data_IF_929674272357
#
_entry.id   IF_929674272357
#
_cell.length_a   1.000
_cell.length_b   1.000
_cell.length_c   1.000
_cell.angle_alpha   90.00
_cell.angle_beta   90.00
_cell.angle_gamma   90.00
#
_symmetry.space_group_name_H-M   'P 1'
#
loop_
_entity.id
_entity.type
_entity.pdbx_description
1 polymer ?
#
# COMPACT_ATOMS: atom_id res chain seq x y z
N UNK A 1 3.95 -12.28 -9.18
CA UNK A 1 4.67 -11.49 -10.41
C UNK A 1 6.52 -11.29 -10.39
N UNK A 2 6.88 -11.72 -11.51
CA UNK A 2 8.14 -12.31 -11.95
C UNK A 2 9.11 -10.67 -11.30
N UNK A 3 10.05 -10.92 -11.15
CA UNK A 3 11.44 -9.91 -11.49
C UNK A 3 11.04 -9.07 -12.19
N UNK A 4 11.14 -9.64 -13.75
CA UNK A 4 10.84 -8.92 -14.58
C UNK A 4 9.95 -7.54 -15.00
N UNK A 5 8.67 -8.41 -15.00
CA UNK A 5 7.43 -7.27 -14.31
C UNK A 5 7.65 -6.01 -13.45
N UNK A 6 8.14 -6.54 -11.90
CA UNK A 6 8.73 -5.14 -11.18
C UNK A 6 9.76 -4.49 -11.85
N UNK A 7 10.68 -4.77 -12.29
CA UNK A 7 11.98 -4.37 -13.22
C UNK A 7 11.31 -2.82 -14.05
N UNK A 8 10.49 -3.76 -15.26
CA UNK A 8 9.80 -3.03 -16.25
C UNK A 8 8.97 -1.64 -15.84
N UNK A 9 7.99 -1.84 -14.52
CA UNK A 9 7.37 -0.85 -14.19
C UNK A 9 8.64 0.15 -13.10
N UNK A 10 9.25 -0.11 -12.74
CA UNK A 10 10.48 0.78 -11.84
C UNK A 10 11.62 1.62 -13.13
N UNK A 11 11.69 0.53 -14.50
CA UNK A 11 12.26 1.68 -15.00
C UNK A 11 12.02 2.87 -15.79
N UNK A 12 10.36 3.04 -15.50
CA UNK A 12 9.53 4.13 -16.22
C UNK A 12 9.63 5.13 -15.33
N UNK A 13 10.88 5.22 -13.89
CA UNK A 13 10.58 6.09 -12.82
C UNK A 13 12.46 6.25 -12.30
N UNK A 14 12.61 5.15 -12.80
CA UNK A 14 14.22 5.44 -12.36
C UNK A 14 14.59 4.24 -11.46
N UNK A 15 15.86 3.40 -11.23
CA UNK A 15 16.29 2.40 -10.27
C UNK A 15 17.05 3.14 -9.48
N UNK A 16 17.65 4.31 -9.73
CA UNK A 16 18.86 5.06 -8.85
C UNK A 16 18.18 5.38 -7.43
N UNK A 17 18.47 4.89 -6.21
CA UNK A 17 18.07 5.64 -5.14
C UNK A 17 18.80 7.17 -4.68
N UNK A 18 17.45 7.72 -4.00
CA UNK A 18 17.69 8.90 -3.35
C UNK A 18 18.93 8.96 -2.75
N UNK A 19 19.81 9.81 -3.02
CA UNK A 19 21.03 9.93 -2.02
C UNK A 19 20.66 10.51 -0.69
N UNK A 20 21.52 9.99 0.36
CA UNK A 20 21.03 10.08 1.48
C UNK A 20 22.64 10.16 2.37
N UNK A 21 22.76 11.21 2.77
CA UNK A 21 24.20 11.28 3.07
C UNK A 21 24.15 11.21 5.09
N UNK A 22 23.23 10.24 5.35
CA UNK A 22 22.68 10.18 6.75
C UNK A 22 23.78 9.11 7.06
N UNK A 23 24.39 8.65 8.01
CA UNK A 23 25.78 7.63 8.94
C UNK A 23 23.83 6.39 8.75
N UNK A 24 24.40 5.38 8.44
CA UNK A 24 23.30 4.07 8.39
C UNK A 24 22.50 4.09 10.17
N UNK A 25 23.76 4.71 11.16
CA UNK A 25 22.65 4.48 12.62
C UNK A 25 21.70 5.29 12.83
N UNK A 26 21.82 6.32 12.17
CA UNK A 26 21.13 7.25 12.23
C UNK A 26 19.65 6.93 11.42
N UNK A 27 19.91 6.86 10.12
CA UNK A 27 18.78 6.23 8.65
C UNK A 27 18.58 5.13 8.75
N UNK A 28 19.02 4.61 9.87
CA UNK A 28 18.07 2.99 10.12
C UNK A 28 17.24 2.64 11.69
N UNK A 29 17.34 4.27 11.83
CA UNK A 29 16.63 4.22 13.47
C UNK A 29 14.85 3.81 13.02
N UNK A 30 14.35 2.85 13.98
CA UNK A 30 12.86 2.63 13.83
C UNK A 30 12.25 3.48 14.98
N UNK A 31 10.73 3.47 14.68
CA UNK A 31 9.78 4.10 15.67
C UNK A 31 8.93 3.00 15.54
N UNK A 32 8.08 3.30 16.62
CA UNK A 32 6.62 2.68 16.67
C UNK A 32 5.50 3.89 16.49
N UNK A 33 4.22 3.32 15.82
CA UNK A 33 3.01 4.54 15.43
C UNK A 33 2.52 5.49 16.61
N UNK A 34 2.66 4.39 17.82
CA UNK A 34 2.14 5.10 18.98
C UNK A 34 2.78 6.64 19.20
N UNK A 35 4.45 6.04 18.78
CA UNK A 35 5.45 7.63 19.32
C UNK A 35 5.42 8.60 18.00
N UNK A 36 5.09 7.96 16.98
CA UNK A 36 4.97 9.04 15.81
C UNK A 36 3.74 9.68 15.71
N UNK A 37 2.76 9.39 16.11
CA UNK A 37 1.25 9.88 16.86
C UNK A 37 1.33 10.83 18.09
N UNK A 38 2.19 10.66 18.93
CA UNK A 38 2.44 11.29 19.96
C UNK A 38 3.42 12.78 19.62
N UNK A 39 4.10 12.34 18.76
CA UNK A 39 5.23 13.44 18.24
C UNK A 39 4.53 14.83 17.16
N UNK A 40 4.31 13.78 16.20
CA UNK A 40 3.70 13.92 14.76
C UNK A 40 2.55 14.12 14.70
N UNK A 41 1.36 13.62 15.35
CA UNK A 41 0.25 13.41 14.84
C UNK A 41 -0.03 12.10 13.81
N UNK A 42 -1.29 12.44 13.53
CA UNK A 42 -1.82 11.22 13.11
C UNK A 42 -2.51 9.96 13.89
N UNK A 43 -3.27 9.07 13.65
CA UNK A 43 -3.97 8.26 14.10
C UNK A 43 -2.56 6.85 14.01
N UNK A 44 -2.46 5.84 15.09
CA UNK A 44 -1.81 4.99 14.92
C UNK A 44 -2.35 3.89 14.43
N UNK A 45 -3.14 4.23 13.66
CA UNK A 45 -3.95 2.87 13.14
C UNK A 45 -4.03 3.64 11.17
N UNK A 46 -4.16 2.73 10.45
CA UNK A 46 -4.61 3.33 9.29
C UNK A 46 -3.05 3.13 8.54
N UNK A 47 -3.38 3.65 7.09
CA UNK A 47 -2.00 3.66 5.62
C UNK A 47 -2.06 5.21 6.02
N UNK A 48 -3.06 5.76 6.21
CA UNK A 48 -3.13 7.80 5.95
C UNK A 48 -3.93 8.57 6.54
N UNK A 49 -3.36 8.37 8.13
CA UNK A 49 -3.99 9.17 9.10
C UNK A 49 -3.96 10.57 8.64
N UNK A 50 -5.03 11.11 8.99
CA UNK A 50 -4.82 12.16 9.05
C UNK A 50 -4.60 13.00 10.13
N UNK A 51 -4.18 14.23 9.90
CA UNK A 51 -3.01 14.67 10.91
C UNK A 51 -3.93 15.76 11.37
N UNK A 52 -3.95 16.39 12.58
CA UNK A 52 -4.80 17.50 13.16
C UNK A 52 -3.73 18.82 12.83
N UNK A 53 -3.74 19.42 12.57
CA UNK A 53 -2.68 20.86 12.06
C UNK A 53 -2.52 21.98 13.29
N UNK A 54 -3.75 22.05 13.39
CA UNK A 54 -4.12 23.13 14.84
C UNK A 54 -2.88 22.59 15.98
N UNK A 55 -2.61 21.57 15.70
CA UNK A 55 -1.90 20.71 17.28
C UNK A 55 -0.46 20.37 16.72
N UNK A 56 -0.18 20.35 15.72
CA UNK A 56 1.19 19.65 15.18
C UNK A 56 1.31 20.50 13.65
N UNK A 57 2.62 21.78 14.61
CA UNK A 57 2.59 22.84 13.59
C UNK A 57 3.60 22.26 12.70
N UNK A 58 3.48 21.32 11.61
CA UNK A 58 4.65 21.11 10.26
C UNK A 58 3.15 20.61 9.28
N UNK A 59 3.99 20.63 7.99
CA UNK A 59 3.40 20.38 6.21
C UNK A 59 3.59 18.57 6.26
N UNK A 60 3.89 17.89 6.90
CA UNK A 60 4.49 16.20 6.60
C UNK A 60 2.90 15.70 6.40
N UNK A 61 2.66 14.96 5.19
CA UNK A 61 1.48 13.98 5.53
C UNK A 61 2.49 12.96 5.28
N UNK A 62 1.74 12.01 6.75
CA UNK A 62 2.53 10.61 6.60
C UNK A 62 1.67 9.63 5.74
N UNK A 63 2.77 8.18 5.36
CA UNK A 63 2.00 7.17 5.08
C UNK A 63 2.54 5.73 5.20
N UNK A 64 1.81 5.02 5.36
CA UNK A 64 2.79 3.49 6.44
C UNK A 64 2.17 2.60 5.37
N UNK A 65 3.12 1.65 5.01
CA UNK A 65 2.81 0.66 4.10
C UNK A 65 3.46 -0.65 5.10
N UNK A 66 3.15 -1.56 4.84
CA UNK A 66 3.26 -3.03 5.63
C UNK A 66 3.63 -4.17 4.32
N UNK A 67 4.49 -5.13 4.37
CA UNK A 67 4.98 -5.62 3.38
C UNK A 67 4.13 -7.40 3.31
N UNK A 68 3.61 -7.23 4.45
CA UNK A 68 2.16 -8.08 4.36
C UNK A 68 0.90 -7.93 3.07
N UNK A 69 1.12 -7.16 2.90
CA UNK A 69 0.26 -6.24 1.65
C UNK A 69 0.87 -6.06 0.24
N UNK A 70 2.79 -5.66 0.36
CA UNK A 70 3.13 -5.35 -0.62
C UNK A 70 4.30 -5.43 -0.74
N UNK A 71 4.70 -7.24 -1.42
CA UNK A 71 6.29 -7.79 -1.15
C UNK A 71 7.34 -6.96 -2.07
N UNK A 72 6.99 -5.55 -2.23
CA UNK A 72 7.80 -5.07 -3.45
C UNK A 72 8.04 -3.50 -3.34
N UNK A 73 7.70 -2.86 -1.80
CA UNK A 73 7.91 -2.09 -0.92
C UNK A 73 9.37 -1.54 -1.24
N UNK A 74 10.18 -0.36 -1.12
CA UNK A 74 11.76 -0.01 -1.18
C UNK A 74 11.86 -0.32 0.49
N UNK A 75 13.18 -1.40 0.91
CA UNK A 75 13.37 -1.77 2.19
C UNK A 75 14.33 -0.78 2.39
N UNK A 76 15.44 -0.51 1.70
CA UNK A 76 16.09 1.13 2.33
C UNK A 76 15.16 2.34 2.13
N UNK A 77 15.80 3.16 2.66
CA UNK A 77 15.72 4.41 2.38
C UNK A 77 16.14 4.75 1.11
N UNK A 78 15.32 5.90 0.15
CA UNK A 78 16.03 6.06 -0.61
C UNK A 78 15.60 4.95 -1.86
N UNK A 79 15.53 3.89 -1.83
CA UNK A 79 15.13 2.93 -2.56
C UNK A 79 13.91 3.50 -3.85
N UNK A 80 13.91 3.25 -4.95
CA UNK A 80 12.67 2.99 -5.48
C UNK A 80 11.50 1.31 -4.98
N UNK A 81 10.21 1.68 -5.30
CA UNK A 81 9.77 0.74 -4.90
C UNK A 81 8.00 0.47 -5.44
N UNK A 82 6.88 -0.58 -5.47
CA UNK A 82 6.03 -0.78 -6.02
C UNK A 82 5.05 -0.79 -4.50
N UNK A 83 4.00 0.01 -4.19
CA UNK A 83 2.81 -0.41 -3.30
C UNK A 83 1.30 -0.64 -4.35
N UNK A 84 1.20 -2.05 -3.85
CA UNK A 84 -0.30 -2.42 -4.30
C UNK A 84 -1.21 -1.56 -2.89
N UNK A 85 -2.05 -0.86 -3.69
CA UNK A 85 -3.00 0.12 -2.73
C UNK A 85 -4.95 0.00 -3.59
N UNK A 86 -5.78 -1.25 -2.81
CA UNK A 86 -7.05 -1.47 -3.44
C UNK A 86 -6.90 -1.99 -4.88
N UNK A 87 -8.24 -2.08 -5.21
CA UNK A 87 -8.91 -2.84 -6.35
C UNK A 87 -8.83 -2.07 -7.68
N UNK A 88 -9.07 -2.79 -8.43
CA UNK A 88 -9.32 -2.29 -9.92
C UNK A 88 -8.00 -2.06 -10.76
N UNK A 89 -8.53 -0.82 -11.53
CA UNK A 89 -7.40 -0.01 -12.12
C UNK A 89 -6.64 1.39 -11.02
N UNK A 90 -5.53 1.04 -11.29
CA UNK A 90 -4.71 2.24 -10.53
C UNK A 90 -5.03 3.42 -11.26
N UNK A 91 -5.87 4.71 -10.37
CA UNK A 91 -5.97 6.55 -10.43
C UNK A 91 -4.75 6.83 -9.95
N UNK A 92 -4.60 8.46 -10.98
CA UNK A 92 -3.76 8.91 -10.11
C UNK A 92 -3.90 9.54 -8.42
N UNK A 93 -2.60 9.13 -7.60
CA UNK A 93 -2.32 9.29 -6.38
C UNK A 93 -3.33 10.45 -5.87
N UNK A 94 -3.42 11.71 -6.09
CA UNK A 94 -4.04 13.04 -5.84
C UNK A 94 -3.13 13.50 -4.71
N UNK A 95 -1.90 13.15 -4.45
CA UNK A 95 -0.77 14.17 -3.90
C UNK A 95 1.02 13.99 -4.71
N UNK A 96 1.43 15.25 -4.85
CA UNK A 96 2.65 15.31 -5.39
C UNK A 96 3.91 14.55 -4.35
N UNK A 97 3.41 14.51 -3.27
CA UNK A 97 4.53 13.46 -2.30
C UNK A 97 3.98 13.36 -1.05
N UNK A 98 4.38 12.23 0.01
CA UNK A 98 4.15 11.56 0.93
C UNK A 98 5.26 11.30 1.92
N UNK A 99 5.62 11.78 3.24
CA UNK A 99 6.49 10.92 4.19
C UNK A 99 6.20 9.38 4.10
N UNK A 100 6.99 8.77 3.97
CA UNK A 100 6.40 7.27 3.97
C UNK A 100 7.60 6.53 4.76
N UNK A 101 6.64 5.65 5.60
CA UNK A 101 7.21 4.52 6.68
C UNK A 101 7.26 3.21 6.47
N UNK A 102 7.84 2.52 6.14
CA UNK A 102 7.35 0.48 6.01
C UNK A 102 7.99 0.03 7.21
N UNK A 103 6.66 -1.02 7.59
CA UNK A 103 6.94 -1.77 8.61
C UNK A 103 8.21 -3.22 8.28
N UNK A 104 8.78 -3.06 9.46
CA UNK A 104 9.71 -4.17 9.25
C UNK A 104 9.78 -5.15 10.41
N UNK A 105 8.92 -4.73 11.27
CA UNK A 105 8.36 -6.01 12.40
C UNK A 105 6.61 -4.88 13.31
N UNK A 106 6.20 -5.85 13.99
CA UNK A 106 5.31 -5.27 15.04
C UNK A 106 6.09 -4.28 15.77
N UNK A 107 5.65 -3.06 15.73
CA UNK A 107 5.98 -1.63 16.79
C UNK A 107 7.70 -0.93 15.77
N UNK A 108 8.06 -1.85 14.73
CA UNK A 108 8.98 -0.93 14.09
C UNK A 108 8.96 -0.48 12.89
N UNK A 109 8.69 0.40 12.44
CA UNK A 109 8.61 1.59 11.85
C UNK A 109 9.71 1.99 11.33
N UNK A 110 10.02 2.31 10.03
CA UNK A 110 10.96 2.89 9.38
C UNK A 110 10.78 3.87 8.29
N UNK A 111 11.70 5.37 8.74
CA UNK A 111 10.69 6.13 7.84
C UNK A 111 12.47 6.29 6.35
N UNK A 112 11.40 5.68 5.56
CA UNK A 112 12.05 5.61 4.26
C UNK A 112 12.26 6.80 3.12
N UNK A 113 11.57 7.95 3.56
CA UNK A 113 12.00 9.08 2.54
C UNK A 113 10.46 9.60 2.14
N UNK A 114 10.48 10.43 1.46
CA UNK A 114 9.37 11.59 0.81
C UNK A 114 9.30 11.20 -0.70
N UNK A 115 8.12 10.23 -1.10
CA UNK A 115 7.96 9.41 -2.18
C UNK A 115 7.25 9.89 -2.88
N UNK A 116 7.11 10.83 -4.24
CA UNK A 116 6.28 10.34 -5.46
C UNK A 116 5.42 9.01 -5.54
N UNK A 117 4.05 8.91 -5.79
CA UNK A 117 3.72 7.77 -5.67
C UNK A 117 2.95 7.87 -7.13
N UNK A 118 2.99 7.14 -8.39
CA UNK A 118 2.45 7.46 -9.78
C UNK A 118 2.04 5.87 -10.44
N UNK A 119 1.29 6.34 -10.82
CA UNK A 119 0.06 4.97 -11.89
C UNK A 119 1.00 4.31 -12.78
N UNK A 120 0.83 2.66 -11.95
CA UNK A 120 1.25 1.36 -12.66
C UNK A 120 0.29 0.54 -13.07
N UNK A 121 0.76 -0.20 -14.34
CA UNK A 121 -0.83 -0.83 -14.57
C UNK A 121 -1.04 -2.45 -13.54
N UNK A 122 -2.21 -2.19 -13.37
CA UNK A 122 -2.99 -3.09 -11.92
C UNK A 122 -2.25 -4.37 -12.65
N UNK A 123 -2.16 -5.20 -11.60
CA UNK A 123 -1.75 -6.73 -12.27
C UNK A 123 -2.98 -7.74 -12.83
N UNK A 124 -1.95 -8.21 -13.90
CA UNK A 124 -2.92 -9.22 -14.60
C UNK A 124 -3.36 -10.32 -14.05
N UNK A 125 -4.15 -11.08 -14.50
CA UNK A 125 -4.56 -12.54 -13.80
C UNK A 125 -3.06 -13.64 -13.61
N UNK A 126 -2.07 -13.27 -14.88
CA UNK A 126 -0.96 -14.13 -14.48
C UNK A 126 -0.11 -13.93 -13.27
N UNK A 127 0.06 -12.40 -13.45
CA UNK A 127 1.24 -12.14 -12.01
C UNK A 127 0.45 -12.15 -10.64
N UNK A 128 -1.00 -11.77 -11.00
CA UNK A 128 -1.51 -12.82 -9.76
C UNK A 128 -1.58 -14.08 -9.44
N UNK A 129 -1.60 -14.73 -10.66
CA UNK A 129 -1.33 -16.34 -10.01
C UNK A 129 -0.42 -16.84 -9.87
N UNK A 130 1.27 -16.00 -10.11
CA UNK A 130 2.58 -16.18 -9.66
C UNK A 130 2.54 -15.42 -7.91
N UNK A 131 1.65 -14.71 -7.84
CA UNK A 131 2.00 -14.58 -6.07
C UNK A 131 1.92 -15.26 -5.05
N UNK A 132 2.49 -14.82 -3.73
CA UNK A 132 1.90 -16.23 -3.31
C UNK A 132 0.89 -16.70 -2.44
N UNK A 133 0.93 -17.81 -1.74
CA UNK A 133 -0.43 -18.03 -0.96
C UNK A 133 -0.77 -17.22 -0.41
N UNK A 134 0.19 -16.56 0.62
CA UNK A 134 0.14 -15.57 1.60
C UNK A 134 -0.51 -14.30 1.47
N UNK A 135 -0.19 -13.23 0.11
CA UNK A 135 -0.39 -12.37 0.21
C UNK A 135 -1.64 -12.45 -0.77
N UNK A 136 -2.21 -13.81 -1.56
CA UNK A 136 -3.03 -13.96 -2.22
C UNK A 136 -4.05 -13.46 -0.88
N UNK A 137 -4.34 -15.09 0.21
CA UNK A 137 -5.05 -14.79 1.11
C UNK A 137 -5.22 -13.24 1.91
N UNK A 138 -4.17 -12.78 2.13
CA UNK A 138 -4.55 -11.70 2.97
C UNK A 138 -5.14 -10.18 2.19
N UNK A 139 -4.63 -10.30 0.97
CA UNK A 139 -5.97 -9.41 0.15
C UNK A 139 -7.03 -9.86 -0.14
N UNK A 140 -7.70 -11.29 -0.18
CA UNK A 140 -8.80 -11.71 -0.49
C UNK A 140 -9.19 -11.86 1.13
N UNK A 141 -8.61 -11.62 2.50
CA UNK A 141 -9.59 -11.68 3.74
C UNK A 141 -9.76 -9.69 3.40
N UNK A 142 -8.79 -9.29 3.21
CA UNK A 142 -9.12 -7.70 3.08
C UNK A 142 -10.75 -7.18 2.26
N UNK A 143 -10.50 -7.89 1.29
CA UNK A 143 -11.62 -7.29 0.14
C UNK A 143 -13.03 -7.87 0.97
N UNK A 144 -12.68 -9.47 1.07
CA UNK A 144 -14.31 -9.68 1.97
C UNK A 144 -14.50 -9.18 3.18
N UNK A 145 -13.94 -8.93 4.18
CA UNK A 145 -14.29 -7.52 5.19
C UNK A 145 -14.91 -6.31 4.48
N UNK A 146 -14.58 -5.80 3.44
CA UNK A 146 -15.13 -4.45 3.19
C UNK A 146 -13.66 -3.46 2.85
N UNK A 147 -12.43 -4.25 3.19
CA UNK A 147 -10.94 -3.57 2.56
C UNK A 147 -11.10 -3.13 1.29
N UNK A 148 -9.61 -2.95 1.45
CA UNK A 148 -9.07 -2.63 0.06
C UNK A 148 -9.68 -1.29 -0.82
N UNK A 149 -9.83 -0.83 -0.21
CA UNK A 149 -10.62 0.82 -0.61
C UNK A 149 -11.82 1.00 -1.31
N UNK A 150 -12.27 2.10 -1.95
CA UNK A 150 -14.24 2.28 -2.02
C UNK A 150 -14.51 1.29 -3.15
N UNK A 151 -14.00 0.34 -3.84
CA UNK A 151 -13.88 -0.07 -4.91
C UNK A 151 -14.14 -1.54 -4.56
N UNK A 152 -13.93 -2.09 -3.16
CA UNK A 152 -14.06 -3.58 -2.64
C UNK A 152 -15.50 -4.08 -2.84
N UNK A 153 -16.52 -3.47 -2.61
CA UNK A 153 -17.71 -3.75 -2.75
C UNK A 153 -18.04 -3.56 -4.41
N UNK A 154 -17.65 -2.96 -5.15
CA UNK A 154 -17.99 -3.12 -6.72
C UNK A 154 -17.40 -4.44 -7.59
N UNK A 155 -15.78 -4.54 -6.95
CA UNK A 155 -15.30 -5.92 -6.90
C UNK A 155 -15.73 -7.24 -6.62
N UNK A 156 -16.82 -7.27 -5.55
CA UNK A 156 -17.16 -8.23 -5.11
C UNK A 156 -18.54 -8.64 -5.70
N UNK A 157 -19.04 -7.45 -6.44
CA UNK A 157 -21.00 -7.98 -7.12
C UNK A 157 -19.99 -8.18 -8.36
N UNK A 158 -18.98 -7.92 -9.10
CA UNK A 158 -18.21 -8.37 -10.26
C UNK A 158 -18.22 -9.55 -10.31
N UNK A 159 -17.04 -10.04 -9.28
CA UNK A 159 -17.07 -11.34 -9.15
C UNK A 159 -18.07 -12.69 -8.96
N UNK A 160 -19.17 -11.78 -8.39
CA UNK A 160 -19.99 -12.77 -8.02
C UNK A 160 -20.84 -12.93 -8.81
N UNK A 161 -21.21 -11.38 -10.13
CA UNK A 161 -22.23 -12.07 -11.29
C UNK A 161 -21.69 -12.40 -12.32
N UNK A 162 -20.04 -12.47 -12.58
CA UNK A 162 -19.64 -13.46 -13.33
C UNK A 162 -19.46 -14.96 -12.82
N UNK A 163 -19.62 -15.29 -11.57
CA UNK A 163 -19.77 -16.20 -11.41
C UNK A 163 -20.95 -17.32 -11.70
N UNK A 164 -22.18 -16.24 -11.38
CA UNK A 164 -23.44 -16.50 -11.63
C UNK A 164 -24.21 -16.69 -13.35
N UNK A 165 -23.68 -15.94 -13.55
CA UNK A 165 -23.94 -15.50 -15.18
C UNK A 165 -23.57 -16.46 -15.87
N UNK A 166 -21.67 -17.12 -15.52
CA UNK A 166 -20.66 -17.71 -16.18
C UNK A 166 -20.81 -16.37 -17.82
N UNK A 167 -21.20 -15.58 -18.10
CA UNK A 167 -20.70 -14.57 -18.57
C UNK A 167 -20.50 -13.15 -18.17
N UNK A 168 -20.06 -12.24 -18.98
CA UNK A 168 -19.50 -10.80 -18.51
C UNK A 168 -20.92 -10.36 -18.32
N UNK A 169 -21.07 -9.36 -16.80
CA UNK A 169 -22.07 -9.04 -16.91
C UNK A 169 -22.26 -7.69 -17.39
N UNK A 170 -23.29 -7.37 -17.83
CA UNK A 170 -23.75 -5.89 -18.68
C UNK A 170 -23.67 -4.92 -17.42
N UNK A 171 -23.69 -3.38 -17.98
CA UNK A 171 -23.46 -2.28 -16.95
C UNK A 171 -24.85 -2.17 -16.10
N UNK A 172 -26.11 -2.82 -17.14
CA UNK A 172 -27.01 -2.35 -16.76
C UNK A 172 -27.72 -3.36 -14.60
N UNK A 173 -26.75 -4.91 -14.71
CA UNK A 173 -26.99 -5.95 -14.06
C UNK A 173 -25.63 -5.38 -13.49
N UNK A 174 -24.58 -4.89 -13.24
CA UNK A 174 -23.85 -4.20 -12.40
C UNK A 174 -24.33 -3.35 -11.49
N UNK A 175 -25.18 -2.40 -12.77
CA UNK A 175 -25.35 -1.00 -11.58
C UNK A 175 -26.69 -1.44 -10.59
N UNK A 176 -27.91 -2.24 -11.29
CA UNK A 176 -28.67 -3.00 -10.20
C UNK A 176 -28.34 -3.56 -8.98
N UNK A 177 -27.05 -4.50 -9.18
CA UNK A 177 -26.41 -4.89 -7.95
C UNK A 177 -25.94 -3.97 -7.16
N UNK A 178 -25.19 -2.83 -7.62
CA UNK A 178 -24.59 -1.73 -6.87
C UNK A 178 -25.64 -1.19 -5.80
N UNK A 179 -27.24 -1.02 -6.52
CA UNK A 179 -27.94 -0.33 -5.86
C UNK A 179 -28.71 -1.29 -4.90
N UNK A 180 -28.54 -2.10 -4.74
CA UNK A 180 -29.04 -3.46 -3.75
C UNK A 180 -28.47 -3.64 -2.88
N UNK A 181 -29.05 -3.48 -1.61
CA UNK A 181 -28.57 -4.00 -0.34
C UNK A 181 -28.15 -5.12 0.07
N UNK A 182 -26.95 -5.74 0.12
CA UNK A 182 -26.58 -7.01 0.82
C UNK A 182 -26.29 -8.62 -0.04
N UNK A 183 -26.80 -8.46 -0.83
CA UNK A 183 -26.95 -10.08 -2.13
C UNK A 183 -25.24 -10.00 -2.32
N UNK A 184 -24.37 -9.46 -2.25
CA UNK A 184 -23.35 -9.54 -2.45
C UNK A 184 -22.18 -9.62 -1.60
N UNK A 185 -22.19 -9.66 -0.57
CA UNK A 185 -21.50 -9.57 0.72
C UNK A 185 -21.14 -11.18 1.23
N UNK A 186 -21.59 -12.10 0.28
CA UNK A 186 -21.31 -13.64 0.91
C UNK A 186 -19.98 -14.18 0.48
N UNK A 187 -18.91 -13.43 -0.24
CA UNK A 187 -18.29 -14.05 -1.49
C UNK A 187 -17.03 -14.46 -0.33
N UNK A 188 -16.56 -15.82 -0.55
CA UNK A 188 -15.83 -16.50 0.62
C UNK A 188 -14.01 -15.84 0.32
N UNK A 189 -13.64 -15.77 0.50
CA UNK A 189 -11.95 -15.54 -0.04
C UNK A 189 -11.79 -16.29 -1.25
N UNK A 190 -11.61 -17.85 -0.98
CA UNK A 190 -11.38 -18.67 -2.63
C UNK A 190 -12.33 -17.87 -3.57
N UNK A 191 -13.68 -17.46 -3.42
CA UNK A 191 -14.13 -16.97 -4.53
C UNK A 191 -14.01 -15.67 -5.16
N UNK A 192 -13.18 -15.00 -4.17
CA UNK A 192 -13.10 -13.63 -4.46
C UNK A 192 -11.37 -13.50 -5.43
N UNK A 193 -10.50 -15.00 -4.89
CA UNK A 193 -9.07 -15.35 -5.65
C UNK A 193 -9.69 -15.86 -6.82
N UNK A 194 -10.97 -16.71 -6.95
CA UNK A 194 -10.69 -16.79 -8.54
C UNK A 194 -11.11 -15.91 -9.53
N UNK A 195 -11.98 -14.55 -9.16
CA UNK A 195 -11.93 -13.71 -9.62
C UNK A 195 -10.81 -12.84 -10.06
N UNK A 196 -9.64 -13.13 -9.54
CA UNK A 196 -8.42 -12.33 -9.72
C UNK A 196 -7.80 -13.34 -10.87
N UNK A 197 -7.71 -15.01 -10.13
CA UNK A 197 -6.87 -15.72 -10.88
C UNK A 197 -7.61 -15.89 -12.27
N UNK A 198 -8.90 -15.76 -12.82
CA UNK A 198 -9.42 -15.23 -14.05
C UNK A 198 -9.60 -14.02 -14.76
N UNK A 199 -9.23 -13.30 -13.86
CA UNK A 199 -9.32 -11.58 -14.48
C UNK A 199 -10.48 -10.77 -14.46
N UNK A 200 -11.51 -11.12 -13.86
CA UNK A 200 -12.74 -10.81 -13.38
C UNK A 200 -12.42 -8.89 -12.28
N UNK A 201 -11.04 -9.71 -11.72
CA UNK A 201 -10.71 -8.91 -10.50
C UNK A 201 -9.05 -8.34 -10.83
N UNK A 202 -8.52 -7.11 -10.41
CA UNK A 202 -7.71 -6.37 -10.79
C UNK A 202 -6.89 -5.89 -9.66
N UNK A 203 -5.58 -5.81 -8.92
CA UNK A 203 -5.05 -5.46 -7.50
C UNK A 203 -4.38 -3.99 -8.44
N UNK A 204 -4.59 -3.09 -7.86
CA UNK A 204 -4.09 -1.59 -8.34
C UNK A 204 -2.81 -1.73 -7.86
N UNK A 205 -1.54 -1.04 -8.87
CA UNK A 205 -0.22 -0.99 -8.76
C UNK A 205 -0.06 -0.15 -9.12
N UNK A 206 1.08 0.79 -8.06
CA UNK A 206 1.53 2.34 -8.06
C UNK A 206 3.33 1.67 -7.94
N UNK A 207 3.82 2.99 -8.43
CA UNK A 207 5.45 3.17 -8.90
C UNK A 207 5.88 3.75 -7.77
N UNK A 208 6.90 4.05 -7.00
CA UNK A 208 7.43 5.06 -5.64
C UNK A 208 8.49 5.17 -6.07
N UNK A 209 8.75 6.37 -6.49
CA UNK A 209 9.72 6.99 -6.29
C UNK A 209 10.29 8.43 -5.21
N UNK A 210 11.72 7.55 -4.48
CA UNK A 210 12.12 8.72 -3.66
C UNK A 210 12.30 10.28 -4.22
N UNK A 211 11.68 11.10 -4.09
CA UNK A 211 12.26 12.34 -4.33
C UNK A 211 12.76 13.55 -3.31
N UNK A 212 13.21 12.71 -1.88
CA UNK A 212 13.56 13.57 -0.84
C UNK A 212 13.40 12.93 0.03
N UNK A 213 14.23 13.48 1.45
CA UNK A 213 14.66 12.83 2.75
C UNK A 213 14.68 13.92 3.59
N UNK A 214 14.10 13.70 4.86
CA UNK A 214 14.02 14.77 5.48
C UNK A 214 14.89 14.19 6.75
N UNK A 215 16.59 15.04 6.69
CA UNK A 215 17.62 14.18 7.63
C UNK A 215 17.22 14.67 8.43
N UNK A 216 17.33 16.12 8.72
CA UNK A 216 17.01 16.36 10.60
C UNK A 216 15.21 15.87 11.22
N UNK A 217 14.73 15.41 10.49
CA UNK A 217 13.33 14.46 11.28
C UNK A 217 13.94 12.88 11.61
N UNK A 218 14.70 12.71 10.80
CA UNK A 218 15.44 11.39 10.77
C UNK A 218 16.49 11.14 12.00
N UNK A 219 16.90 12.48 12.38
CA UNK A 219 18.68 12.83 13.52
C UNK A 219 17.50 13.17 14.86
N UNK A 220 16.40 13.49 14.27
CA UNK A 220 15.43 14.00 15.65
C UNK A 220 14.72 12.30 16.24
N UNK A 221 13.85 12.10 15.42
CA UNK A 221 14.12 10.56 15.72
C UNK A 221 14.12 9.37 16.36
N UNK A 222 16.04 9.36 15.83
CA UNK A 222 17.17 8.97 16.58
C UNK A 222 17.35 9.33 17.57
N UNK A 223 17.40 10.90 18.25
CA UNK A 223 17.80 11.73 19.11
C UNK A 223 16.50 11.25 20.26
N UNK A 224 15.41 11.12 20.18
CA UNK A 224 14.21 11.17 21.13
C UNK A 224 13.51 9.59 21.24
N UNK A 225 14.26 8.74 20.41
CA UNK A 225 13.59 7.13 20.72
C UNK A 225 14.36 6.77 21.81
N UNK A 226 13.34 6.31 23.12
CA UNK A 226 13.89 5.98 24.45
C UNK A 226 15.06 4.69 23.64
N UNK A 227 16.09 4.79 24.06
CA UNK A 227 17.74 3.96 24.35
C UNK A 227 17.08 2.47 24.99
N UNK A 228 16.41 1.22 23.95
CA UNK A 228 16.10 0.14 24.10
C UNK A 228 14.72 -0.22 23.23
N UNK A 229 14.36 0.56 22.03
CA UNK A 229 13.32 0.19 21.09
C UNK A 229 14.49 0.59 19.63
N UNK A 230 15.34 1.14 19.45
CA UNK A 230 16.09 0.50 18.23
C UNK A 230 17.02 -0.63 18.43
N UNK A 231 16.29 -1.40 17.67
CA UNK A 231 16.98 -2.55 17.29
C UNK A 231 17.72 -2.27 16.39
N UNK A 232 18.67 -2.45 15.79
CA UNK A 232 19.34 -2.42 14.28
C UNK A 232 19.03 -3.41 14.09
N UNK A 233 18.75 -3.57 12.81
CA UNK A 233 17.94 -4.57 11.58
C UNK A 233 19.20 -4.97 10.46
#
# INVERSE_FOLDING_TARGET
>A
MSVESVVYRLNAIGLDPFPITLPDAIKRTTVTRDWISKQYGGAAQGSSPPIARKRFEHTMDFRFFDFDFNSHLPKNPGDPGLVFFGVGQAYPWGKDQEEVFVRLSTNNWLYIGAYRIDVAESLTADEWKQQSRAFKAQWCRTIKNGGGGDNSRALRINVDLHRRLGRRPTAAETKKALDSTGEFLHLTEPQINWGFENGHAKLAVWTMKCVGYRADFQRNIAGRVPTGWAKAV
#
